data_IF_285568537391
#
_entry.id   IF_285568537391
#
_cell.length_a   1.000
_cell.length_b   1.000
_cell.length_c   1.000
_cell.angle_alpha   90.00
_cell.angle_beta   90.00
_cell.angle_gamma   90.00
#
_symmetry.space_group_name_H-M   'P 1'
#
loop_
_entity.id
_entity.type
_entity.pdbx_description
1 polymer ?
#
# COMPACT_ATOMS: atom_id res chain seq x y z
N UNK A 1 10.03 -16.38 3.89
CA UNK A 1 10.17 -16.54 5.45
C UNK A 1 9.15 -16.24 6.66
N UNK A 2 8.59 -16.61 7.69
CA UNK A 2 7.28 -16.62 8.20
C UNK A 2 7.45 -15.30 8.90
N UNK A 3 6.23 -14.83 8.71
CA UNK A 3 6.16 -13.07 9.27
C UNK A 3 5.97 -13.15 10.85
N UNK A 4 6.35 -11.80 11.15
CA UNK A 4 6.06 -12.03 12.39
C UNK A 4 4.70 -11.99 12.86
N UNK A 5 3.80 -11.58 12.15
CA UNK A 5 2.29 -11.64 12.41
C UNK A 5 1.97 -13.22 12.49
N UNK A 6 2.76 -14.05 11.37
CA UNK A 6 2.31 -15.67 11.78
C UNK A 6 2.70 -16.22 12.75
N UNK A 7 3.96 -15.37 13.64
CA UNK A 7 4.05 -16.33 14.50
C UNK A 7 2.96 -15.96 16.02
N UNK A 8 2.30 -14.49 15.79
CA UNK A 8 1.61 -13.98 17.06
C UNK A 8 0.18 -14.42 16.00
N UNK A 9 -0.35 -15.11 15.13
CA UNK A 9 -1.39 -15.27 14.46
C UNK A 9 -2.52 -14.12 14.48
N UNK A 10 -1.57 -12.53 14.14
CA UNK A 10 -2.18 -11.12 13.52
C UNK A 10 -2.79 -11.69 12.53
N UNK A 11 -3.68 -10.74 12.09
CA UNK A 11 -3.93 -10.69 10.22
C UNK A 11 -2.88 -9.73 10.08
N UNK A 12 -2.72 -9.95 8.90
CA UNK A 12 -1.72 -8.91 7.96
C UNK A 12 -2.56 -7.99 7.11
N UNK A 13 -1.68 -6.81 7.07
CA UNK A 13 -2.23 -6.12 6.29
C UNK A 13 -1.31 -5.26 5.97
N UNK A 14 -0.90 -4.23 4.89
CA UNK A 14 0.17 -3.83 4.10
C UNK A 14 -0.66 -2.41 3.15
N UNK A 15 0.05 -1.34 3.15
CA UNK A 15 -0.55 -0.03 2.22
C UNK A 15 0.59 0.43 1.21
N UNK A 16 0.17 1.02 0.13
CA UNK A 16 1.77 1.53 -0.50
C UNK A 16 2.41 2.43 0.61
N UNK A 17 2.30 3.47 1.48
CA UNK A 17 2.60 4.43 2.21
C UNK A 17 2.73 5.63 0.69
N UNK A 18 1.98 5.58 -0.09
CA UNK A 18 2.35 6.84 -1.32
C UNK A 18 2.84 8.22 -1.01
N UNK A 19 3.74 8.68 -1.04
CA UNK A 19 3.80 9.70 -1.25
C UNK A 19 4.08 10.95 -2.85
N UNK A 20 3.47 9.93 -3.37
CA UNK A 20 3.58 10.52 -5.08
C UNK A 20 2.63 9.61 -5.72
N UNK A 21 2.01 10.29 -6.85
CA UNK A 21 0.79 9.18 -7.34
C UNK A 21 0.90 8.02 -7.88
N UNK A 22 2.55 7.33 -8.81
CA UNK A 22 2.87 6.31 -9.58
C UNK A 22 2.69 5.33 -8.00
N UNK A 23 3.39 5.74 -6.74
CA UNK A 23 2.91 4.87 -5.70
C UNK A 23 1.77 4.41 -5.00
N UNK A 24 0.48 4.79 -6.12
CA UNK A 24 -0.73 4.68 -4.85
C UNK A 24 -1.10 3.12 -5.86
N UNK A 25 -1.83 2.35 -4.78
CA UNK A 25 -1.65 0.95 -5.33
C UNK A 25 -0.39 -0.01 -5.34
N UNK A 26 0.58 0.50 -5.07
CA UNK A 26 1.63 0.26 -5.64
C UNK A 26 2.24 -1.04 -4.17
N UNK A 27 1.50 -1.13 -3.24
CA UNK A 27 1.07 -2.08 -2.47
C UNK A 27 -0.57 -1.95 -1.66
N UNK A 28 -0.81 -3.32 -1.39
CA UNK A 28 -2.62 -3.08 -0.79
C UNK A 28 -3.18 -4.04 -0.48
N UNK A 29 -3.52 -4.25 0.37
CA UNK A 29 -4.71 -5.56 1.20
C UNK A 29 -5.76 -6.08 0.73
N UNK A 30 -5.94 -6.38 -0.06
CA UNK A 30 -7.44 -7.72 -0.31
C UNK A 30 -8.08 -8.49 0.88
N UNK A 31 -8.93 -7.75 1.10
CA UNK A 31 -9.96 -8.22 2.52
C UNK A 31 -11.07 -8.94 1.44
N UNK A 32 -11.31 -10.38 2.12
CA UNK A 32 -12.50 -11.04 1.85
C UNK A 32 -13.62 -10.87 2.72
N UNK A 33 -14.72 -10.53 2.03
CA UNK A 33 -15.86 -9.66 2.33
C UNK A 33 -17.10 -9.96 1.06
N UNK A 34 -17.84 -9.76 1.40
CA UNK A 34 -19.44 -9.99 0.62
C UNK A 34 -19.72 -8.02 0.93
N UNK A 35 -19.03 -7.33 1.86
CA UNK A 35 -20.14 -6.20 2.09
C UNK A 35 -18.42 -4.96 1.60
N UNK A 36 -19.32 -3.86 1.39
CA UNK A 36 -17.96 -2.68 1.38
C UNK A 36 -18.57 -2.19 2.62
N UNK A 37 -19.21 -2.63 3.34
CA UNK A 37 -19.43 -1.70 4.61
C UNK A 37 -18.26 -1.53 5.30
N UNK A 38 -17.71 -0.23 6.00
CA UNK A 38 -16.60 -0.37 7.32
C UNK A 38 -16.55 -1.51 8.39
N UNK A 39 -17.76 -1.98 8.64
CA UNK A 39 -17.78 -2.66 10.12
C UNK A 39 -17.73 -4.23 9.47
N UNK A 40 -17.96 -4.53 8.28
CA UNK A 40 -17.90 -5.75 7.64
C UNK A 40 -16.24 -6.32 7.61
N UNK A 41 -15.91 -5.01 6.80
CA UNK A 41 -14.15 -4.77 6.40
C UNK A 41 -13.89 -5.46 7.51
N UNK A 42 -14.01 -4.63 8.32
CA UNK A 42 -13.41 -4.40 9.99
C UNK A 42 -13.03 -6.33 10.53
N UNK A 43 -14.50 -7.06 10.72
CA UNK A 43 -14.71 -8.13 11.18
C UNK A 43 -13.78 -8.94 9.97
N UNK A 44 -13.79 -8.64 8.48
CA UNK A 44 -13.05 -9.47 7.62
C UNK A 44 -11.47 -9.59 7.90
N UNK A 45 -10.94 -8.68 8.48
CA UNK A 45 -9.48 -7.90 8.95
C UNK A 45 -9.13 -8.62 10.26
N UNK A 46 -10.51 -8.48 11.06
CA UNK A 46 -10.02 -9.07 12.93
C UNK A 46 -9.91 -10.63 12.50
N UNK A 47 -10.68 -11.43 11.53
CA UNK A 47 -10.88 -12.64 11.41
C UNK A 47 -9.07 -13.34 10.39
N UNK A 48 -8.63 -12.36 9.72
CA UNK A 48 -7.52 -12.61 8.63
C UNK A 48 -8.12 -12.99 7.52
N UNK A 49 -9.04 -12.43 7.42
CA UNK A 49 -9.64 -12.67 5.60
C UNK A 49 -8.59 -11.94 4.92
N UNK A 50 -7.34 -11.69 5.06
CA UNK A 50 -6.95 -10.54 3.88
C UNK A 50 -5.44 -11.42 2.97
N UNK A 51 -5.55 -11.02 2.19
CA UNK A 51 -4.14 -11.00 1.16
C UNK A 51 -3.57 -9.95 0.92
N UNK A 52 -2.34 -9.61 1.18
CA UNK A 52 -1.40 -8.71 1.40
C UNK A 52 -0.59 -8.79 -0.33
N UNK A 53 -0.40 -7.45 -1.10
CA UNK A 53 -0.37 -7.83 -2.29
C UNK A 53 0.61 -6.25 -2.18
N UNK A 54 1.97 -6.40 -3.54
CA UNK A 54 2.82 -5.25 -3.98
C UNK A 54 4.14 -5.61 -3.86
N UNK A 55 4.80 -4.89 -3.96
CA UNK A 55 6.44 -4.58 -3.95
C UNK A 55 6.78 -3.17 -3.37
N UNK A 56 8.46 -2.93 -2.85
CA UNK A 56 8.51 -2.09 -2.52
C UNK A 56 9.10 -1.21 -3.51
N UNK A 57 9.28 0.20 -3.14
CA UNK A 57 9.51 0.89 -4.41
C UNK A 57 10.90 1.14 -4.52
N UNK A 58 11.61 0.96 -5.72
CA UNK A 58 12.98 0.18 -6.06
C UNK A 58 13.62 2.12 -6.03
N UNK A 59 15.20 1.50 -5.67
CA UNK A 59 15.39 3.44 -5.64
C UNK A 59 15.60 3.79 -6.88
N UNK A 60 15.33 3.05 -8.41
CA UNK A 60 15.36 4.13 -9.89
C UNK A 60 13.98 4.90 -9.60
N UNK A 61 12.58 4.00 -9.33
CA UNK A 61 11.43 4.43 -8.94
C UNK A 61 11.62 5.97 -7.89
N UNK A 62 12.41 5.92 -6.93
CA UNK A 62 12.65 6.67 -6.22
C UNK A 62 13.26 8.42 -6.57
N UNK A 63 14.40 7.75 -7.68
CA UNK A 63 15.55 8.95 -8.10
C UNK A 63 14.01 9.65 -9.15
N UNK A 64 13.18 8.88 -10.03
CA UNK A 64 12.66 9.27 -11.17
C UNK A 64 11.45 10.12 -10.48
N UNK A 65 10.84 9.24 -9.43
CA UNK A 65 9.81 10.43 -8.58
C UNK A 65 10.26 11.99 -8.33
N UNK A 66 11.32 12.09 -8.23
CA UNK A 66 12.01 13.03 -7.50
C UNK A 66 12.47 13.75 -8.60
N UNK A 67 12.84 13.32 -9.34
CA UNK A 67 13.70 14.57 -11.10
C UNK A 67 12.15 15.16 -11.56
N UNK A 68 11.04 14.24 -11.74
CA UNK A 68 9.29 14.66 -12.19
C UNK A 68 8.84 15.97 -11.50
N UNK A 69 8.81 15.33 -9.59
CA UNK A 69 8.37 16.87 -8.64
C UNK A 69 9.23 18.07 -9.08
N UNK A 70 10.84 17.99 -9.29
CA UNK A 70 11.72 19.12 -9.56
C UNK A 70 10.89 19.85 -10.73
N UNK A 71 11.15 19.12 -11.78
CA UNK A 71 10.90 19.31 -13.63
C UNK A 71 9.28 19.91 -13.04
N UNK A 72 8.14 19.56 -12.53
CA UNK A 72 7.12 19.89 -12.48
C UNK A 72 6.70 21.15 -11.28
N UNK A 73 7.57 21.73 -10.65
CA UNK A 73 7.60 22.70 -9.87
C UNK A 73 8.47 23.57 -10.39
N UNK A 74 9.25 23.25 -11.63
CA UNK A 74 9.69 24.36 -12.57
C UNK A 74 9.26 24.98 -13.63
N UNK A 75 8.50 23.78 -14.22
CA UNK A 75 7.04 23.97 -15.40
C UNK A 75 6.15 25.45 -14.59
N UNK A 76 5.41 25.02 -13.52
CA UNK A 76 4.44 25.58 -12.66
C UNK A 76 5.01 26.96 -12.45
N UNK A 77 6.34 27.10 -12.44
CA UNK A 77 6.70 28.49 -12.14
C UNK A 77 6.82 29.64 -12.98
N UNK A 78 6.58 29.45 -14.01
CA UNK A 78 6.51 29.84 -15.57
C UNK A 78 5.29 30.54 -16.13
#
# INVERSE_FOLDING_TARGET
GSSLADRFKLPRIGGSDAHFLEAVGRAFTIVETDSVEAEDILKAIKKGNTLVHGRGITILEKIFSKLKFELDSLHNSI
#
